data_IF_314066744933
#
_entry.id   IF_314066744933
#
_cell.length_a   1.000
_cell.length_b   1.000
_cell.length_c   1.000
_cell.angle_alpha   90.00
_cell.angle_beta   90.00
_cell.angle_gamma   90.00
#
_symmetry.space_group_name_H-M   'P 1'
#
loop_
_entity.id
_entity.type
_entity.pdbx_description
1 polymer ?
#
# COMPACT_ATOMS: atom_id res chain seq x y z
N UNK A 1 13.32 5.84 -20.93
CA UNK A 1 12.88 4.80 -20.36
C UNK A 1 13.40 3.62 -19.31
N UNK A 2 13.38 4.18 -18.20
CA UNK A 2 14.15 2.73 -17.34
C UNK A 2 13.27 1.30 -17.70
N UNK A 3 12.86 0.52 -18.76
CA UNK A 3 12.01 -0.39 -18.29
C UNK A 3 11.89 -1.48 -16.85
N UNK A 4 12.86 -1.33 -16.24
CA UNK A 4 13.54 -2.03 -15.19
C UNK A 4 12.81 -0.91 -14.05
N UNK A 5 12.40 0.34 -14.05
CA UNK A 5 11.76 0.93 -13.07
C UNK A 5 10.93 0.67 -13.29
N UNK A 6 9.73 0.57 -14.74
CA UNK A 6 8.48 0.42 -14.73
C UNK A 6 7.85 -1.26 -14.05
N UNK A 7 9.28 -2.12 -14.31
CA UNK A 7 8.56 -3.18 -13.23
C UNK A 7 8.80 -3.28 -12.54
N UNK A 8 9.68 -2.83 -11.75
CA UNK A 8 9.66 -2.51 -9.97
C UNK A 8 8.58 -1.87 -9.14
N UNK A 9 8.38 -0.95 -10.38
CA UNK A 9 6.91 -0.29 -9.73
C UNK A 9 5.74 -1.05 -9.72
N UNK A 10 5.68 -1.86 -10.74
CA UNK A 10 4.69 -3.25 -10.62
C UNK A 10 4.83 -3.79 -10.23
N UNK A 11 5.80 -4.50 -9.54
CA UNK A 11 6.26 -5.41 -8.89
C UNK A 11 5.94 -5.62 -7.15
N UNK A 12 5.97 -4.05 -6.50
CA UNK A 12 6.09 -2.97 -5.68
C UNK A 12 4.37 -3.03 -5.43
N UNK A 13 3.42 -3.29 -6.63
CA UNK A 13 2.07 -3.10 -6.14
C UNK A 13 1.62 -1.47 -7.04
N UNK A 14 2.37 -0.73 -7.20
CA UNK A 14 2.19 0.97 -7.50
C UNK A 14 1.14 0.44 -8.32
N UNK A 15 -0.30 1.73 -8.11
CA UNK A 15 -1.34 1.52 -9.58
C UNK A 15 -0.79 2.38 -10.38
N UNK A 16 -1.60 2.42 -12.06
CA UNK A 16 -0.77 3.24 -12.59
C UNK A 16 -0.61 4.52 -13.31
N UNK A 17 -1.30 5.31 -11.60
CA UNK A 17 -1.54 6.50 -11.51
C UNK A 17 -0.05 6.90 -10.77
N UNK A 18 0.13 6.00 -9.77
CA UNK A 18 1.54 6.53 -9.14
C UNK A 18 2.79 6.13 -10.19
N UNK A 19 2.89 5.36 -11.19
CA UNK A 19 3.69 4.79 -12.42
C UNK A 19 3.93 6.04 -13.09
N UNK A 20 3.03 6.16 -13.39
CA UNK A 20 2.51 7.66 -14.66
C UNK A 20 3.17 8.85 -13.45
N UNK A 21 3.31 8.92 -12.78
CA UNK A 21 3.71 10.30 -11.57
C UNK A 21 5.31 10.19 -11.40
N UNK A 22 5.62 8.72 -11.06
CA UNK A 22 6.80 8.75 -11.03
C UNK A 22 7.68 8.69 -12.26
N UNK A 23 7.46 8.36 -13.52
CA UNK A 23 7.53 8.42 -14.66
C UNK A 23 7.94 10.01 -15.42
N UNK A 24 7.16 10.72 -14.99
CA UNK A 24 7.35 11.76 -15.17
C UNK A 24 7.78 12.97 -14.54
N UNK A 25 8.33 12.65 -13.58
CA UNK A 25 9.26 13.29 -12.65
C UNK A 25 10.39 13.29 -13.14
N UNK A 26 11.32 14.22 -12.96
CA UNK A 26 12.51 14.36 -13.22
C UNK A 26 13.34 14.80 -12.14
N UNK A 27 14.22 13.70 -11.52
CA UNK A 27 15.37 13.10 -10.66
C UNK A 27 14.82 12.64 -9.53
N UNK A 28 15.65 11.63 -8.87
CA UNK A 28 15.63 10.81 -8.00
C UNK A 28 14.71 11.08 -6.83
N UNK A 29 14.64 12.62 -6.16
CA UNK A 29 14.06 13.28 -5.36
C UNK A 29 12.70 13.45 -5.05
N UNK A 30 11.82 13.87 -6.05
CA UNK A 30 10.94 13.89 -6.50
C UNK A 30 9.95 12.56 -6.71
N UNK A 31 10.84 11.62 -7.22
CA UNK A 31 10.16 9.86 -7.35
C UNK A 31 10.56 8.95 -6.20
N UNK A 32 11.72 9.65 -5.58
CA UNK A 32 11.51 9.01 -3.59
C UNK A 32 10.11 9.77 -2.60
N UNK A 33 10.00 10.98 -2.78
CA UNK A 33 8.80 12.08 -2.69
C UNK A 33 7.75 10.91 -2.65
N UNK A 34 7.19 10.94 -3.73
CA UNK A 34 6.09 10.43 -4.56
C UNK A 34 5.96 8.56 -3.83
N UNK A 35 6.92 8.11 -3.92
CA UNK A 35 6.85 6.46 -3.57
C UNK A 35 6.67 6.50 -2.04
N UNK A 36 7.34 7.42 -1.36
CA UNK A 36 6.73 7.56 -0.17
C UNK A 36 5.29 7.80 0.71
N UNK A 37 5.06 8.84 -0.47
CA UNK A 37 3.74 8.82 -0.44
C UNK A 37 3.00 7.97 0.41
N UNK A 38 2.78 6.60 -1.31
CA UNK A 38 2.51 5.68 -1.85
C UNK A 38 2.63 4.85 -0.63
N UNK A 39 3.86 4.45 -0.02
CA UNK A 39 3.97 3.66 1.09
C UNK A 39 2.97 4.20 2.25
N UNK A 40 2.85 5.64 2.44
CA UNK A 40 1.76 5.58 3.65
C UNK A 40 0.28 5.15 3.41
N UNK A 41 0.23 5.25 2.03
CA UNK A 41 -1.27 5.00 1.72
C UNK A 41 -1.43 3.16 1.71
N UNK A 42 -0.45 2.91 1.38
CA UNK A 42 -0.03 0.86 2.08
C UNK A 42 -0.07 0.63 3.38
N UNK A 43 0.64 1.64 4.18
CA UNK A 43 0.41 1.39 5.57
C UNK A 43 -0.79 2.24 6.57
N UNK A 44 -1.52 2.56 5.68
CA UNK A 44 -3.10 2.64 5.92
C UNK A 44 -4.35 2.02 5.94
N UNK A 45 -4.16 1.42 4.61
CA UNK A 45 -5.10 0.49 4.39
C UNK A 45 -4.62 -0.92 6.04
N UNK A 46 -3.11 -1.17 5.58
CA UNK A 46 -2.89 -2.05 6.38
C UNK A 46 -3.33 -1.90 8.03
N UNK A 47 -3.17 -0.90 8.25
CA UNK A 47 -3.87 -0.73 9.71
C UNK A 47 -4.98 -0.48 9.98
N UNK A 48 -6.40 -0.15 9.01
CA UNK A 48 -7.67 -0.28 8.67
C UNK A 48 -7.67 -2.06 8.51
N UNK A 49 -7.34 -2.46 7.71
CA UNK A 49 -7.48 -3.89 7.85
C UNK A 49 -7.41 -4.89 9.18
N UNK A 50 -6.10 -4.17 10.05
CA UNK A 50 -5.85 -4.84 11.13
C UNK A 50 -7.21 -4.78 12.35
N UNK A 51 -7.61 -3.43 12.09
CA UNK A 51 -8.48 -2.96 13.19
C UNK A 51 -9.81 -3.59 12.56
N UNK A 52 -10.40 -3.69 11.53
CA UNK A 52 -11.09 -4.70 11.01
C UNK A 52 -11.03 -6.30 11.43
N UNK A 53 -9.75 -7.22 11.17
CA UNK A 53 -9.46 -8.16 12.10
C UNK A 53 -10.14 -8.12 14.01
N UNK A 54 -9.27 -7.03 14.10
CA UNK A 54 -9.76 -7.17 15.67
C UNK A 54 -10.89 -6.98 15.92
N UNK A 55 -11.49 -6.22 15.38
CA UNK A 55 -13.22 -6.41 15.57
C UNK A 55 -13.52 -7.50 15.11
N UNK A 56 -13.36 -8.40 14.17
CA UNK A 56 -13.66 -9.58 13.71
C UNK A 56 -13.49 -10.65 15.13
N UNK A 57 -12.01 -10.98 15.24
CA UNK A 57 -11.90 -11.94 16.37
C UNK A 57 -12.51 -11.49 17.77
N UNK A 58 -13.24 -10.29 18.01
CA UNK A 58 -13.82 -10.05 19.25
C UNK A 58 -14.90 -10.62 18.87
N UNK A 59 -15.86 -10.43 18.19
CA UNK A 59 -17.05 -11.11 17.65
C UNK A 59 -16.74 -12.62 17.79
N UNK A 60 -15.65 -13.10 17.21
CA UNK A 60 -15.52 -14.69 17.31
C UNK A 60 -15.61 -15.32 18.85
N UNK A 61 -14.72 -14.72 19.18
CA UNK A 61 -14.39 -15.15 20.51
C UNK A 61 -15.30 -15.32 21.73
N UNK A 62 -16.13 -13.71 20.85
CA UNK A 62 -17.86 -13.94 22.02
C UNK A 62 -18.47 -14.74 21.80
N UNK A 63 -18.88 -15.19 20.26
CA UNK A 63 -19.55 -16.21 19.80
C UNK A 63 -19.39 -17.58 20.38
N UNK A 64 -17.52 -17.77 20.38
CA UNK A 64 -16.87 -19.58 20.72
C UNK A 64 -17.51 -19.44 22.82
N UNK A 65 -17.45 -18.42 23.03
CA UNK A 65 -17.61 -18.67 24.51
C UNK A 65 -18.88 -18.69 25.12
N UNK A 66 -19.89 -18.45 24.09
CA UNK A 66 -21.11 -19.00 24.19
C UNK A 66 -21.60 -20.30 23.79
N UNK A 67 -20.92 -20.88 22.83
CA UNK A 67 -20.75 -22.28 22.54
C UNK A 67 -20.87 -23.31 23.63
#
# INVERSE_FOLDING_TARGET
>A
MDEKLRENLEAAGCPDEVIRKVQQMEGTQQQTLELRKYRRCLLEKVHREQERLTNLDYLLYQLEKQA
#
